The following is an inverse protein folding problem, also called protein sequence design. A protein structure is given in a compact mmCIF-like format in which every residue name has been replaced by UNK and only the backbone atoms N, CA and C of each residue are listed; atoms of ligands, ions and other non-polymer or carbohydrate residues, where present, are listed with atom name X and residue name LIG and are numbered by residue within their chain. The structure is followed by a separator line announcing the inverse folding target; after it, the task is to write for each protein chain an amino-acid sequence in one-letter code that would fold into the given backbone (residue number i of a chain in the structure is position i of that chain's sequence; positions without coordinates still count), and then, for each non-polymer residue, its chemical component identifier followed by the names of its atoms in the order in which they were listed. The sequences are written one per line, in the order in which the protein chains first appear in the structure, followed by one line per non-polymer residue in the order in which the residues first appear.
data_IF_350288421115
#
_entry.id   IF_350288421115
#
_cell.length_a   1.000
_cell.length_b   1.000
_cell.length_c   1.000
_cell.angle_alpha   90.00
_cell.angle_beta   90.00
_cell.angle_gamma   90.00
#
_symmetry.space_group_name_H-M   'P 1'
#
loop_
_entity.id
_entity.type
_entity.pdbx_description
1 polymer ?
#
# COMPACT_ATOMS: atom_id res chain seq x y z
N UNK A 1 -14.15 -25.80 3.56
CA UNK A 1 -13.83 -25.77 3.77
C UNK A 1 -12.53 -25.15 3.39
N UNK A 2 -13.29 -25.00 2.93
CA UNK A 2 -12.74 -24.64 2.88
C UNK A 2 -11.98 -24.09 2.44
N UNK A 3 -12.37 -24.00 2.32
CA UNK A 3 -11.69 -23.68 2.27
C UNK A 3 -11.45 -23.59 1.29
N UNK A 4 -11.58 -23.20 1.28
CA UNK A 4 -11.52 -23.30 1.63
C UNK A 4 -10.60 -22.42 1.42
N UNK A 5 -10.86 -22.17 0.70
CA UNK A 5 -10.19 -21.45 0.49
C UNK A 5 -9.49 -21.33 0.01
N UNK A 6 -9.49 -22.00 -0.07
CA UNK A 6 -8.20 -21.33 -0.52
C UNK A 6 -7.84 -21.50 -1.99
N UNK A 7 -8.35 -21.29 -1.89
CA UNK A 7 -7.95 -20.84 -3.13
C UNK A 7 -6.60 -20.82 -3.37
N UNK A 8 -5.50 -20.56 -4.04
CA UNK A 8 -4.47 -19.97 -4.41
C UNK A 8 -3.55 -20.09 -3.32
N UNK A 9 -2.74 -20.12 -3.34
CA UNK A 9 -1.63 -19.61 -2.11
C UNK A 9 -1.25 -18.26 -2.43
N UNK A 10 -0.96 -17.91 -3.44
CA UNK A 10 -0.60 -16.11 -3.62
C UNK A 10 -1.73 -15.83 -3.29
N UNK A 11 -2.84 -16.01 -3.58
CA UNK A 11 -4.27 -15.22 -3.07
C UNK A 11 -4.08 -15.67 -1.73
N UNK A 12 -3.74 -16.10 -0.90
CA UNK A 12 -4.04 -16.83 0.40
C UNK A 12 -3.17 -16.16 1.07
N UNK A 13 -2.19 -15.81 0.47
CA UNK A 13 -0.96 -14.46 1.34
C UNK A 13 -1.20 -12.92 1.23
N UNK A 14 -2.00 -12.70 -0.27
CA UNK A 14 -2.39 -11.62 0.03
C UNK A 14 -3.62 -11.58 0.85
N UNK A 15 -4.26 -12.28 0.93
CA UNK A 15 -5.79 -12.04 2.12
C UNK A 15 -5.03 -11.72 3.45
N UNK A 16 -4.26 -12.66 3.80
CA UNK A 16 -3.48 -12.59 5.41
C UNK A 16 -3.16 -11.02 5.26
N UNK A 17 -2.61 -10.62 4.03
CA UNK A 17 -1.44 -9.38 4.70
C UNK A 17 -2.45 -8.17 4.99
N UNK A 18 -3.72 -8.41 4.13
CA UNK A 18 -5.17 -7.40 3.84
C UNK A 18 -5.44 -7.16 4.80
N UNK A 19 -5.90 -8.85 5.80
CA UNK A 19 -6.50 -8.75 7.01
C UNK A 19 -5.82 -8.16 7.76
N UNK A 20 -4.60 -7.83 8.04
CA UNK A 20 -3.81 -7.07 9.08
C UNK A 20 -3.69 -5.37 8.89
N UNK A 21 -4.46 -5.10 7.97
CA UNK A 21 -4.43 -3.72 7.75
C UNK A 21 -5.93 -2.96 7.76
N UNK A 22 -5.66 -1.86 8.69
CA UNK A 22 -6.90 -0.94 8.57
C UNK A 22 -7.12 -0.66 7.02
N UNK A 23 -8.32 0.02 6.97
CA UNK A 23 -8.98 0.36 5.98
C UNK A 23 -8.24 1.73 5.29
N UNK A 24 -7.58 2.21 6.36
CA UNK A 24 -6.73 3.32 5.49
C UNK A 24 -5.66 2.77 4.59
N UNK A 25 -4.59 1.62 5.46
CA UNK A 25 -3.91 1.64 5.19
C UNK A 25 -4.19 0.85 3.89
N UNK A 26 -5.43 0.14 3.64
CA UNK A 26 -5.39 -0.99 2.63
C UNK A 26 -5.78 0.30 1.44
N UNK A 27 -6.48 1.22 1.54
CA UNK A 27 -6.37 2.48 0.47
C UNK A 27 -5.13 2.97 0.21
N UNK A 28 -4.29 2.98 0.75
CA UNK A 28 -3.23 3.45 0.71
C UNK A 28 -2.44 2.39 -0.45
N UNK A 29 -1.99 1.16 0.01
CA UNK A 29 -1.56 0.41 -1.30
C UNK A 29 -2.36 0.10 -2.24
N UNK A 30 -3.65 0.41 -2.35
CA UNK A 30 -4.28 0.17 -3.58
C UNK A 30 -3.48 1.34 -4.35
N UNK A 31 -3.76 2.78 -3.78
CA UNK A 31 -3.22 3.84 -4.36
C UNK A 31 -2.48 3.67 -4.91
N UNK A 32 -1.20 3.40 -4.23
CA UNK A 32 0.37 3.34 -4.55
C UNK A 32 0.39 2.14 -5.95
N UNK A 33 -0.43 1.18 -5.38
CA UNK A 33 -0.18 -0.13 -7.01
C UNK A 33 -0.90 0.46 -8.11
N UNK A 34 -1.94 1.50 -7.87
CA UNK A 34 -2.41 1.95 -8.98
C UNK A 34 -1.48 2.87 -9.72
N UNK A 35 -0.90 3.65 -8.91
CA UNK A 35 -0.07 5.04 -9.48
C UNK A 35 1.14 4.47 -9.70
N UNK A 36 1.86 3.08 -9.64
CA UNK A 36 2.47 2.46 -10.16
C UNK A 36 2.16 2.29 -11.23
N UNK A 37 1.14 1.30 -11.65
CA UNK A 37 0.63 0.93 -12.91
C UNK A 37 0.49 2.04 -13.92
N UNK A 38 0.18 2.87 -13.08
CA UNK A 38 0.04 4.21 -14.41
C UNK A 38 1.03 5.09 -14.68
N UNK A 39 1.95 5.50 -14.12
CA UNK A 39 3.08 6.33 -13.95
C UNK A 39 4.07 6.19 -13.67
N UNK A 40 4.22 4.70 -13.01
CA UNK A 40 5.76 3.91 -12.61
C UNK A 40 5.86 3.92 -11.56
N UNK A 41 6.26 5.00 -10.89
CA UNK A 41 6.57 5.20 -9.35
C UNK A 41 4.90 6.37 -8.56
N UNK A 42 5.06 6.41 -7.95
CA UNK A 42 4.41 6.58 -6.71
C UNK A 42 5.11 7.19 -5.81
N UNK A 43 4.47 8.59 -5.62
CA UNK A 43 5.38 9.51 -4.63
C UNK A 43 4.23 10.14 -3.81
N UNK A 44 4.42 10.85 -2.83
CA UNK A 44 3.89 11.06 -1.25
C UNK A 44 2.41 11.91 -1.76
N UNK A 45 3.51 12.81 -2.77
CA UNK A 45 2.69 14.27 -3.26
C UNK A 45 1.56 13.74 -4.27
N UNK A 46 1.80 12.77 -5.02
CA UNK A 46 0.46 12.08 -6.06
C UNK A 46 -0.68 11.55 -4.49
N UNK A 47 0.18 10.82 -4.00
CA UNK A 47 -1.15 9.97 -2.83
C UNK A 47 -1.75 11.06 -2.29
N UNK A 48 -0.98 11.54 -1.84
CA UNK A 48 -2.09 13.16 -0.96
C UNK A 48 -2.78 13.77 -1.86
N UNK A 49 -2.62 13.70 -2.97
CA UNK A 49 -3.63 14.02 -3.95
C UNK A 49 -4.85 13.52 -4.49
N UNK A 50 -4.42 12.19 -4.46
CA UNK A 50 -5.49 11.04 -4.60
C UNK A 50 -6.17 10.89 -3.83
N UNK A 51 -5.49 10.55 -2.24
CA UNK A 51 -6.76 10.36 -1.31
C UNK A 51 -7.13 11.74 -0.34
N UNK A 52 -6.99 13.03 -1.09
CA UNK A 52 -7.22 14.24 -0.52
C UNK A 52 -6.84 14.16 0.95
N UNK A 53 -5.53 14.12 1.38
CA UNK A 53 -4.98 13.79 2.92
C UNK A 53 -3.85 15.08 2.28
N UNK A 54 -3.45 15.25 3.90
CA UNK A 54 -2.14 15.86 3.57
C UNK A 54 -0.72 15.24 3.50
N UNK A 55 0.16 15.83 2.80
CA UNK A 55 1.63 15.04 2.72
C UNK A 55 2.17 14.55 4.08
N UNK A 56 2.33 15.05 5.30
CA UNK A 56 3.01 14.74 6.41
C UNK A 56 1.85 13.74 6.70
N UNK A 57 -0.31 13.26 6.62
CA UNK A 57 -0.55 12.42 6.93
C UNK A 57 0.07 11.13 6.13
N UNK A 58 0.40 11.26 4.84
CA UNK A 58 1.02 10.33 3.96
C UNK A 58 2.10 9.87 4.34
N UNK A 59 3.39 10.68 5.00
CA UNK A 59 4.26 10.29 5.14
C UNK A 59 4.52 9.10 6.17
N UNK A 60 3.66 9.36 7.80
CA UNK A 60 2.83 9.24 8.55
C UNK A 60 2.71 7.70 8.39
N UNK A 61 1.71 7.69 7.49
CA UNK A 61 1.22 6.42 7.14
C UNK A 61 2.14 5.04 6.16
N UNK A 62 2.91 6.28 5.10
CA UNK A 62 3.92 5.09 4.57
C UNK A 62 4.73 4.72 5.54
N UNK A 63 5.60 5.54 6.88
CA UNK A 63 6.24 4.79 7.46
C UNK A 63 6.06 3.92 8.02
N UNK A 64 4.56 4.12 8.78
CA UNK A 64 3.62 2.60 9.24
C UNK A 64 4.08 1.26 7.93
N UNK A 65 3.50 1.65 6.84
CA UNK A 65 3.41 0.42 6.52
C UNK A 65 5.34 -0.24 5.71
N UNK A 66 6.13 0.90 5.86
CA UNK A 66 7.36 0.26 5.85
C UNK A 66 7.43 -0.21 6.82
N UNK A 67 7.64 -0.31 8.06
CA UNK A 67 7.35 -1.15 9.25
C UNK A 67 6.73 -2.55 8.98
N UNK A 68 5.56 -3.07 8.33
CA UNK A 68 5.42 -3.73 7.58
C UNK A 68 6.02 -4.45 6.33
N UNK A 69 6.88 -3.79 5.98
CA UNK A 69 7.57 -4.27 4.96
C UNK A 69 6.47 -4.42 3.99
N UNK A 70 5.87 -3.58 3.65
CA UNK A 70 4.46 -3.08 2.41
C UNK A 70 5.24 -2.12 1.29
N UNK A 71 6.25 -1.45 1.98
CA UNK A 71 6.36 -0.38 0.92
C UNK A 71 7.68 -0.40 1.15
N UNK A 72 8.42 0.42 0.32
CA UNK A 72 10.21 1.18 0.46
C UNK A 72 9.69 2.19 0.33
N UNK A 73 10.28 3.63 1.26
CA UNK A 73 9.92 4.79 1.60
C UNK A 73 11.42 5.05 0.79
N UNK A 74 11.65 5.71 -0.40
CA UNK A 74 12.71 6.24 -0.72
C UNK A 74 12.92 7.65 -0.41
N UNK A 75 14.02 8.26 -0.58
CA UNK A 75 13.95 9.60 -0.40
C UNK A 75 13.55 10.46 -1.78
N UNK A 76 13.26 11.98 -1.55
CA UNK A 76 12.56 12.37 -2.65
C UNK A 76 11.15 12.00 -2.50
N UNK A 77 10.43 11.41 -1.23
CA UNK A 77 8.97 11.16 -1.39
C UNK A 77 8.42 9.85 -2.48
N UNK A 78 9.46 8.89 -3.29
CA UNK A 78 9.14 7.91 -3.63
C UNK A 78 8.88 6.94 -2.92
N UNK A 79 7.75 6.30 -3.49
CA UNK A 79 7.45 5.07 -2.24
C UNK A 79 6.95 3.78 -3.16
N UNK A 80 7.42 3.01 -3.44
CA UNK A 80 7.47 1.53 -3.97
C UNK A 80 7.16 0.08 -3.37
N UNK A 81 6.05 -0.12 -3.94
CA UNK A 81 5.46 -1.58 -3.21
C UNK A 81 6.14 -2.69 -3.12
N UNK A 82 6.86 -3.14 -2.62
CA UNK A 82 8.08 -4.75 -2.28
C UNK A 82 7.00 -5.36 -3.39
#
# INVERSE_FOLDING_TARGET
MGSELTPTREGRTLHVVTRQLTETQESYVETIYRLESERRVARVKEIAATLNVSSPAVTKTIKSLAELELVIYEPYGVVTLT
#
